data_IF_568664962434
#
_entry.id   IF_568664962434
#
_cell.length_a   1.000
_cell.length_b   1.000
_cell.length_c   1.000
_cell.angle_alpha   90.00
_cell.angle_beta   90.00
_cell.angle_gamma   90.00
#
_symmetry.space_group_name_H-M   'P 1'
#
loop_
_entity.id
_entity.type
_entity.pdbx_description
1 polymer ?
#
# COMPACT_ATOMS: atom_id res chain seq x y z
N UNK A 1 -26.45 0.54 -10.30
CA UNK A 1 -27.06 1.73 -9.31
C UNK A 1 -26.03 1.24 -8.60
N UNK A 2 -24.56 1.80 -8.56
CA UNK A 2 -23.82 1.04 -7.12
C UNK A 2 -22.65 2.35 -7.22
N UNK A 3 -23.22 3.33 -6.26
CA UNK A 3 -22.58 4.57 -6.36
C UNK A 3 -21.68 4.55 -5.47
N UNK A 4 -20.48 3.72 -5.25
CA UNK A 4 -19.89 4.02 -4.58
C UNK A 4 -19.24 5.41 -4.47
N UNK A 5 -19.19 5.71 -3.30
CA UNK A 5 -18.22 7.17 -3.32
C UNK A 5 -16.81 6.56 -2.91
N UNK A 6 -16.18 7.48 -4.53
CA UNK A 6 -14.89 6.87 -4.31
C UNK A 6 -13.85 7.25 -3.08
N UNK A 7 -14.10 8.26 -2.11
CA UNK A 7 -13.83 8.28 -0.66
C UNK A 7 -14.12 7.11 0.21
N UNK A 8 -15.58 6.45 0.33
CA UNK A 8 -15.46 5.19 0.67
C UNK A 8 -14.74 4.19 0.26
N UNK A 9 -14.16 3.59 -1.45
CA UNK A 9 -13.47 2.92 -1.64
C UNK A 9 -12.41 3.21 -0.62
N UNK A 10 -11.77 4.20 -0.92
CA UNK A 10 -10.10 4.91 -0.22
C UNK A 10 -10.07 4.35 1.12
N UNK A 11 -11.21 4.73 2.01
CA UNK A 11 -10.95 4.27 3.77
C UNK A 11 -10.86 2.73 3.70
N UNK A 12 -11.99 1.73 3.03
CA UNK A 12 -12.02 0.56 3.21
C UNK A 12 -10.69 0.16 2.62
N UNK A 13 -10.06 0.41 1.43
CA UNK A 13 -9.08 0.16 1.46
C UNK A 13 -7.69 0.12 2.12
N UNK A 14 -7.83 1.29 2.84
CA UNK A 14 -7.00 1.67 4.18
C UNK A 14 -6.99 0.87 5.22
N UNK A 15 -8.51 0.21 5.69
CA UNK A 15 -8.75 -0.84 6.84
C UNK A 15 -8.68 -2.16 6.54
N UNK A 16 -8.75 -2.49 5.04
CA UNK A 16 -8.41 -4.08 4.95
C UNK A 16 -6.82 -4.10 4.45
N UNK A 17 -6.12 -3.34 4.16
CA UNK A 17 -4.80 -2.95 4.12
C UNK A 17 -3.78 -2.96 5.30
N UNK A 18 -4.55 -2.46 6.10
CA UNK A 18 -3.90 -2.34 7.13
C UNK A 18 -4.20 -3.77 8.18
N UNK A 19 -5.44 -4.30 7.98
CA UNK A 19 -5.72 -5.47 8.79
C UNK A 19 -4.84 -6.65 8.31
N UNK A 20 -4.69 -6.52 6.84
CA UNK A 20 -4.07 -7.40 6.11
C UNK A 20 -2.30 -7.14 6.31
N UNK A 21 -1.63 -6.23 6.76
CA UNK A 21 -0.73 -5.98 7.20
C UNK A 21 -0.68 -6.46 8.66
N UNK A 22 -1.35 -6.30 9.68
CA UNK A 22 -1.21 -6.67 11.09
C UNK A 22 -1.46 -7.87 10.81
N UNK A 23 -2.02 -8.55 10.50
CA UNK A 23 -2.26 -10.11 10.47
C UNK A 23 -0.79 -10.54 9.38
N UNK A 24 0.12 -10.62 8.70
CA UNK A 24 0.31 -11.23 7.70
C UNK A 24 1.81 -10.85 7.88
N UNK A 25 2.29 -9.55 8.55
CA UNK A 25 3.78 -9.03 8.93
C UNK A 25 4.17 -9.87 9.68
N UNK A 26 3.93 -10.23 10.95
CA UNK A 26 4.52 -11.09 12.15
C UNK A 26 4.82 -12.64 11.31
N UNK A 27 3.88 -12.78 10.67
CA UNK A 27 4.06 -14.36 10.25
C UNK A 27 5.27 -14.41 9.43
N UNK A 28 5.09 -13.48 8.42
CA UNK A 28 6.45 -13.55 7.22
C UNK A 28 7.28 -12.89 7.97
N UNK A 29 7.68 -12.64 9.25
CA UNK A 29 9.20 -12.29 9.94
C UNK A 29 9.32 -13.47 10.87
N UNK A 30 8.63 -14.39 11.19
CA UNK A 30 8.55 -15.53 11.71
C UNK A 30 9.28 -16.68 10.69
N UNK A 31 8.68 -16.89 9.11
CA UNK A 31 9.31 -17.63 8.40
C UNK A 31 10.66 -17.41 8.09
N UNK A 32 10.88 -15.96 7.65
CA UNK A 32 12.23 -15.40 7.59
C UNK A 32 13.28 -15.79 8.88
N UNK A 33 12.60 -16.01 9.79
CA UNK A 33 13.54 -16.39 11.31
C UNK A 33 13.62 -17.54 11.38
N UNK A 34 12.81 -18.51 10.94
CA UNK A 34 12.88 -20.01 10.79
C UNK A 34 14.15 -20.29 9.53
N UNK A 35 13.95 -19.38 8.79
CA UNK A 35 15.14 -19.64 7.11
C UNK A 35 16.52 -18.84 8.24
N UNK A 36 16.69 -18.33 9.30
CA UNK A 36 18.26 -17.84 9.69
C UNK A 36 18.42 -18.98 10.58
N UNK A 37 17.48 -19.37 11.80
CA UNK A 37 17.72 -19.96 12.55
C UNK A 37 18.14 -21.70 12.32
N UNK A 38 18.04 -21.66 10.74
CA UNK A 38 18.34 -22.87 9.88
C UNK A 38 19.51 -22.76 9.44
N UNK A 39 19.75 -21.63 8.90
CA UNK A 39 20.81 -20.86 8.33
C UNK A 39 22.14 -21.27 9.86
N UNK A 40 22.39 -20.70 11.01
CA UNK A 40 22.93 -20.36 11.64
C UNK A 40 23.26 -22.13 12.46
N UNK A 41 22.00 -22.48 12.89
CA UNK A 41 21.98 -23.63 13.16
C UNK A 41 23.15 -24.89 12.40
N UNK A 42 22.91 -24.36 10.72
CA UNK A 42 23.81 -25.03 9.95
C UNK A 42 25.23 -25.20 9.80
N UNK A 43 25.84 -23.67 9.94
CA UNK A 43 27.20 -23.15 10.33
C UNK A 43 27.50 -23.52 11.83
N UNK A 44 26.69 -23.67 12.90
CA UNK A 44 27.20 -23.78 13.82
C UNK A 44 27.93 -25.70 14.08
N UNK A 45 26.90 -26.19 13.19
CA UNK A 45 27.27 -28.11 12.71
C UNK A 45 28.75 -28.10 11.87
N UNK A 46 28.92 -27.52 11.04
CA UNK A 46 30.38 -26.90 10.19
C UNK A 46 31.25 -26.26 10.90
N UNK A 47 31.08 -25.91 12.00
CA UNK A 47 32.19 -24.51 12.82
C UNK A 47 32.28 -23.41 12.26
N UNK A 48 31.73 -22.65 11.33
CA UNK A 48 31.48 -21.62 10.60
C UNK A 48 30.87 -20.74 10.64
N UNK A 49 30.99 -20.01 11.99
CA UNK A 49 29.86 -19.14 12.67
C UNK A 49 30.22 -17.99 11.95
N UNK A 50 31.22 -17.41 11.45
CA UNK A 50 31.56 -16.43 10.86
C UNK A 50 31.06 -15.95 9.69
N UNK A 51 30.34 -17.65 9.25
CA UNK A 51 29.51 -17.15 7.65
C UNK A 51 28.12 -17.54 7.75
N UNK A 52 27.60 -17.05 8.98
CA UNK A 52 26.08 -17.44 8.81
C UNK A 52 25.16 -16.40 8.34
N UNK A 53 25.49 -15.15 7.70
CA UNK A 53 24.90 -13.90 7.43
C UNK A 53 25.34 -14.40 5.79
N UNK A 54 26.39 -14.78 5.50
CA UNK A 54 26.35 -15.16 4.10
C UNK A 54 25.52 -16.81 3.61
N UNK A 55 25.60 -17.68 4.82
CA UNK A 55 24.74 -19.22 4.52
C UNK A 55 23.09 -18.34 4.77
N UNK A 56 22.92 -17.54 5.49
CA UNK A 56 21.37 -17.07 5.20
C UNK A 56 21.10 -16.69 3.83
N UNK A 57 22.36 -15.95 3.53
CA UNK A 57 21.64 -15.13 2.04
C UNK A 57 21.89 -15.73 1.01
N UNK A 58 22.55 -17.13 1.32
CA UNK A 58 22.40 -17.91 0.53
C UNK A 58 20.86 -18.95 0.11
N UNK A 59 20.44 -18.95 1.77
CA UNK A 59 19.09 -19.63 1.50
C UNK A 59 18.09 -18.55 1.10
N UNK A 60 18.07 -17.44 1.04
CA UNK A 60 17.24 -16.58 0.77
C UNK A 60 17.10 -16.27 -0.69
N UNK A 61 18.33 -16.75 -0.96
CA UNK A 61 18.33 -16.66 -2.85
C UNK A 61 17.43 -17.58 -3.47
N UNK A 62 17.42 -18.67 -2.52
CA UNK A 62 16.18 -20.31 -2.59
C UNK A 62 14.70 -20.13 -2.99
N UNK A 63 14.45 -19.01 -2.18
CA UNK A 63 13.21 -18.76 -2.13
C UNK A 63 12.10 -18.42 -3.33
N UNK A 64 13.02 -17.89 -4.16
CA UNK A 64 11.93 -18.15 -5.93
C UNK A 64 11.55 -18.71 -6.24
N UNK A 65 12.89 -20.26 -5.90
CA UNK A 65 12.61 -21.68 -6.39
C UNK A 65 12.08 -22.13 -5.69
N UNK A 66 11.42 -22.02 -4.73
CA UNK A 66 10.25 -22.88 -3.71
C UNK A 66 9.38 -23.79 -4.64
N UNK A 67 9.30 -25.16 -4.16
CA UNK A 67 8.24 -26.11 -4.44
C UNK A 67 7.30 -25.66 -4.05
N UNK A 68 6.19 -25.78 -4.70
CA UNK A 68 4.36 -25.47 -4.30
C UNK A 68 4.25 -26.37 -3.22
N UNK A 69 4.78 -27.35 -3.02
CA UNK A 69 4.50 -28.05 -1.61
C UNK A 69 5.31 -27.01 -0.17
N UNK A 70 6.46 -26.82 -0.21
CA UNK A 70 7.39 -26.29 0.52
C UNK A 70 5.62 -24.28 0.73
N UNK A 71 5.62 -24.28 0.13
CA UNK A 71 4.51 -23.26 -0.05
C UNK A 71 2.92 -22.99 0.44
N UNK A 72 2.84 -24.68 0.32
CA UNK A 72 1.60 -25.72 0.66
C UNK A 72 1.55 -25.31 2.57
N UNK A 73 2.53 -25.80 2.74
CA UNK A 73 3.10 -25.71 3.98
C UNK A 73 3.41 -24.37 5.01
N UNK A 74 3.81 -23.65 4.10
CA UNK A 74 3.94 -22.41 4.72
C UNK A 74 2.27 -21.44 5.18
N UNK A 75 1.89 -21.39 3.84
CA UNK A 75 0.21 -21.23 4.09
C UNK A 75 -0.11 -22.00 5.09
N UNK A 76 -0.17 -22.84 5.49
CA UNK A 76 -0.79 -24.41 6.24
C UNK A 76 -0.18 -23.07 7.71
N UNK A 77 1.04 -23.08 8.23
CA UNK A 77 1.58 -22.50 9.16
C UNK A 77 1.00 -21.14 9.41
N UNK A 78 0.86 -20.45 8.29
CA UNK A 78 0.24 -18.86 8.22
C UNK A 78 -1.23 -18.91 8.72
N UNK A 79 -1.96 -19.91 8.31
CA UNK A 79 -3.24 -19.95 8.20
C UNK A 79 -3.44 -20.36 9.87
N UNK A 80 -2.63 -21.51 10.40
CA UNK A 80 -2.81 -21.95 11.86
C UNK A 80 -2.15 -20.74 12.79
N UNK A 81 -1.31 -20.44 12.46
CA UNK A 81 -0.32 -19.24 13.77
C UNK A 81 -1.65 -17.87 13.60
N UNK A 82 -2.27 -17.17 12.40
CA UNK A 82 -2.60 -16.25 12.44
C UNK A 82 -4.11 -16.05 13.26
N UNK A 83 -4.96 -17.57 13.32
CA UNK A 83 -5.59 -18.35 13.93
C UNK A 83 -7.08 -17.21 13.14
N UNK A 84 -6.96 -16.87 11.47
CA UNK A 84 -7.52 -16.40 10.90
C UNK A 84 -8.24 -17.03 9.81
N UNK A 85 -8.63 -18.00 9.82
CA UNK A 85 -10.15 -18.51 8.61
C UNK A 85 -10.23 -18.28 7.53
N UNK A 86 -10.15 -16.69 7.49
CA UNK A 86 -10.58 -15.77 6.43
C UNK A 86 -9.81 -15.46 5.59
N UNK A 87 -8.34 -15.55 5.78
CA UNK A 87 -7.12 -14.94 5.43
C UNK A 87 -7.45 -14.83 3.83
N UNK A 88 -7.49 -16.10 2.99
CA UNK A 88 -7.80 -15.90 1.70
C UNK A 88 -9.18 -15.52 1.01
N UNK A 89 -10.29 -14.87 1.42
CA UNK A 89 -10.99 -13.86 1.64
C UNK A 89 -10.85 -12.31 2.08
N UNK A 90 -9.79 -12.46 2.68
CA UNK A 90 -9.43 -10.89 3.29
C UNK A 90 -8.60 -10.80 1.97
N UNK A 91 -7.55 -11.09 1.38
CA UNK A 91 -6.99 -11.32 0.13
C UNK A 91 -7.35 -10.64 -0.85
N UNK A 92 -8.65 -11.27 -0.88
CA UNK A 92 -9.57 -11.65 -2.38
C UNK A 92 -10.18 -10.36 -2.03
N UNK A 93 -11.08 -9.66 -1.17
CA UNK A 93 -11.38 -8.23 -0.47
C UNK A 93 -10.36 -7.11 -1.04
N UNK A 94 -9.45 -7.37 -0.78
CA UNK A 94 -8.21 -6.37 -1.16
C UNK A 94 -7.67 -5.93 -2.23
N UNK A 95 -8.08 -7.04 -2.94
CA UNK A 95 -7.99 -7.00 -4.54
C UNK A 95 -8.99 -6.86 -5.39
N UNK A 96 -10.13 -6.80 -4.73
CA UNK A 96 -11.45 -6.61 -5.12
C UNK A 96 -11.56 -5.11 -5.21
N UNK A 97 -11.30 -4.63 -3.70
CA UNK A 97 -11.17 -3.17 -3.80
C UNK A 97 -10.49 -2.39 -4.34
N UNK A 98 -9.08 -2.70 -4.41
CA UNK A 98 -7.95 -2.43 -5.26
C UNK A 98 -8.36 -2.00 -6.87
N UNK A 99 -9.00 -2.73 -7.23
CA UNK A 99 -9.83 -3.65 -8.84
C UNK A 99 -10.93 -2.25 -8.68
N UNK A 100 -11.78 -1.91 -8.34
CA UNK A 100 -12.83 -1.28 -7.99
C UNK A 100 -12.10 0.28 -7.76
N UNK A 101 -11.03 0.48 -7.15
CA UNK A 101 -10.79 1.83 -6.89
C UNK A 101 -9.89 2.07 -8.55
N UNK A 102 -9.33 1.16 -8.77
CA UNK A 102 -8.60 1.51 -10.47
C UNK A 102 -10.09 1.73 -11.56
N UNK A 103 -10.74 0.41 -10.97
CA UNK A 103 -11.62 0.91 -12.35
C UNK A 103 -12.77 1.97 -12.14
N UNK A 104 -12.96 2.37 -10.94
CA UNK A 104 -13.99 3.76 -10.61
C UNK A 104 -13.17 5.30 -11.35
N UNK A 105 -12.20 4.93 -11.59
CA UNK A 105 -11.53 6.31 -12.17
C UNK A 105 -11.27 6.46 -13.64
N UNK A 106 -12.64 5.81 -14.51
CA UNK A 106 -12.76 5.23 -15.62
C UNK A 106 -13.64 7.10 -16.65
N UNK A 107 -13.07 7.17 -17.57
CA UNK A 107 -13.83 8.53 -18.07
C UNK A 107 -14.64 7.97 -19.15
N UNK A 108 -15.13 6.85 -19.46
CA UNK A 108 -16.09 6.51 -20.42
C UNK A 108 -17.23 5.91 -19.50
N UNK A 109 -18.47 6.49 -20.46
CA UNK A 109 -20.00 6.05 -20.23
C UNK A 109 -20.40 4.94 -19.99
N UNK A 110 -19.81 3.91 -20.48
CA UNK A 110 -20.24 2.31 -20.92
C UNK A 110 -19.40 1.48 -19.64
N UNK A 111 -20.05 0.18 -18.83
CA UNK A 111 -19.40 -0.41 -18.04
C UNK A 111 -18.80 -1.76 -19.04
N UNK A 112 -17.42 -1.67 -19.35
CA UNK A 112 -17.20 -3.06 -19.69
C UNK A 112 -16.77 -3.97 -18.73
N UNK A 113 -17.06 -4.86 -18.66
CA UNK A 113 -16.90 -6.13 -17.67
C UNK A 113 -15.16 -6.36 -18.20
N UNK A 114 -14.51 -6.53 -17.11
CA UNK A 114 -13.15 -6.57 -16.91
C UNK A 114 -13.07 -8.12 -16.09
N UNK A 115 -12.89 -8.97 -16.64
CA UNK A 115 -12.60 -10.17 -15.78
C UNK A 115 -11.19 -10.28 -15.61
N UNK A 116 -11.01 -9.97 -14.55
CA UNK A 116 -9.54 -9.83 -13.60
C UNK A 116 -9.52 -11.01 -12.69
N UNK A 117 -8.41 -12.25 -13.23
CA UNK A 117 -8.15 -13.23 -12.53
C UNK A 117 -7.59 -12.74 -10.60
N UNK A 118 -7.94 -13.43 -10.04
CA UNK A 118 -7.71 -13.12 -8.47
C UNK A 118 -6.46 -13.85 -7.86
N UNK A 119 -5.71 -13.14 -7.57
CA UNK A 119 -4.35 -14.76 -8.04
C UNK A 119 -4.73 -15.47 -6.31
N UNK A 120 -4.48 -16.60 -6.40
CA UNK A 120 -4.45 -17.43 -5.73
C UNK A 120 -3.95 -17.32 -4.24
N UNK A 121 -4.08 -17.59 -2.76
CA UNK A 121 -3.54 -17.74 -1.82
C UNK A 121 -1.54 -17.95 -1.64
N UNK A 122 -2.02 -19.28 -2.55
CA UNK A 122 -0.35 -19.68 -2.85
C UNK A 122 0.69 -18.80 -3.17
N UNK A 123 -0.50 -18.23 -4.90
CA UNK A 123 0.77 -17.44 -5.13
C UNK A 123 1.21 -16.00 -4.50
N UNK A 124 0.19 -15.61 -4.43
CA UNK A 124 0.59 -14.32 -3.11
C UNK A 124 1.27 -14.24 -2.46
N UNK A 125 1.25 -15.42 -0.98
CA UNK A 125 2.20 -15.47 -0.05
C UNK A 125 3.55 -15.79 -0.71
N UNK A 126 3.92 -16.43 -2.10
CA UNK A 126 5.03 -17.21 -2.38
C UNK A 126 5.70 -15.84 -3.10
N UNK A 127 5.04 -14.53 -3.89
CA UNK A 127 5.08 -13.60 -4.37
C UNK A 127 5.92 -12.40 -3.35
N UNK A 128 5.25 -12.36 -2.03
CA UNK A 128 5.70 -11.75 -0.53
C UNK A 128 6.97 -11.82 -0.46
N UNK A 129 6.99 -13.46 -0.37
CA UNK A 129 8.27 -13.91 0.23
C UNK A 129 9.73 -13.90 -0.89
N UNK A 130 9.16 -13.80 -1.99
CA UNK A 130 10.21 -13.23 -3.07
C UNK A 130 10.54 -11.59 -2.87
N UNK A 131 9.50 -11.13 -2.94
CA UNK A 131 9.59 -9.65 -2.55
C UNK A 131 10.85 -8.99 -1.38
N UNK A 132 10.20 -9.96 -0.30
CA UNK A 132 10.97 -9.85 0.99
C UNK A 132 12.49 -9.98 0.86
N UNK A 133 12.35 -11.10 0.14
CA UNK A 133 13.93 -11.66 0.11
C UNK A 133 14.82 -11.25 -0.72
N UNK A 134 14.53 -10.51 -1.55
CA UNK A 134 15.21 -9.42 -2.76
C UNK A 134 15.49 -8.30 -1.57
N UNK A 135 14.46 -7.46 -0.48
CA UNK A 135 14.97 -6.65 0.09
C UNK A 135 16.10 -6.91 1.51
N UNK A 136 15.37 -8.36 2.25
CA UNK A 136 16.48 -8.43 3.16
C UNK A 136 17.59 -9.33 2.47
N UNK A 137 17.83 -9.45 1.49
CA UNK A 137 19.28 -10.24 0.89
C UNK A 137 20.60 -8.80 0.87
N UNK A 138 20.37 -7.60 0.91
CA UNK A 138 20.43 -5.88 0.61
C UNK A 138 20.37 -5.65 2.05
N UNK A 139 20.09 -6.28 3.22
CA UNK A 139 19.65 -5.70 4.65
C UNK A 139 20.11 -6.76 5.36
N UNK A 140 20.87 -7.74 4.58
CA UNK A 140 21.38 -8.99 6.02
C UNK A 140 21.70 -8.47 7.47
N UNK A 141 22.37 -7.23 7.45
CA UNK A 141 22.80 -7.07 8.83
C UNK A 141 21.89 -7.26 9.54
N UNK A 142 20.55 -6.69 9.35
CA UNK A 142 19.25 -6.99 9.99
C UNK A 142 18.97 -8.19 11.25
N UNK A 143 19.97 -9.19 10.60
CA UNK A 143 20.18 -10.51 11.34
C UNK A 143 21.64 -10.81 12.19
N UNK A 144 21.83 -9.50 12.39
CA UNK A 144 23.03 -9.22 12.74
C UNK A 144 23.24 -10.25 14.78
N UNK A 145 24.11 -11.15 15.35
CA UNK A 145 23.90 -11.22 16.12
C UNK A 145 25.23 -10.58 17.08
N UNK A 146 24.87 -10.21 18.35
CA UNK A 146 26.01 -10.06 19.19
C UNK A 146 26.37 -8.65 19.21
N UNK A 147 25.04 -7.70 19.03
CA UNK A 147 25.10 -6.49 18.84
C UNK A 147 24.17 -5.81 20.53
N UNK A 148 23.86 -4.09 20.92
CA UNK A 148 23.31 -4.48 21.86
C UNK A 148 21.44 -4.31 21.67
N UNK A 149 21.31 -4.11 22.67
CA UNK A 149 19.60 -4.67 22.65
C UNK A 149 19.12 -3.52 21.91
N UNK A 150 18.98 -2.30 22.16
CA UNK A 150 18.81 -1.17 21.12
C UNK A 150 18.90 -1.11 20.11
N UNK A 151 19.71 -2.04 19.46
CA UNK A 151 20.30 -2.14 17.84
C UNK A 151 19.57 -3.10 17.26
N UNK A 152 19.14 -4.00 18.23
CA UNK A 152 18.56 -5.08 18.35
C UNK A 152 16.81 -4.97 17.47
N UNK A 153 16.23 -4.10 18.48
CA UNK A 153 15.15 -3.63 18.37
C UNK A 153 14.60 -2.45 17.61
N UNK A 154 16.26 -2.41 16.94
CA UNK A 154 16.25 -1.07 15.67
C UNK A 154 15.58 -1.49 14.52
N UNK A 155 16.58 -2.23 14.79
CA UNK A 155 16.47 -3.75 13.24
C UNK A 155 15.31 -4.42 13.15
N UNK A 156 14.57 -4.97 14.14
CA UNK A 156 13.26 -5.30 14.41
C UNK A 156 12.49 -4.18 13.63
N UNK A 157 12.26 -3.34 14.36
CA UNK A 157 11.58 -2.45 13.60
C UNK A 157 11.84 -2.27 12.00
N UNK A 158 13.15 -2.03 11.35
CA UNK A 158 13.42 -1.69 10.37
C UNK A 158 12.69 -3.12 9.67
N UNK A 159 12.77 -4.22 9.86
CA UNK A 159 12.16 -5.33 9.42
C UNK A 159 11.15 -5.54 9.13
N UNK A 160 10.38 -5.14 10.42
CA UNK A 160 8.57 -4.87 9.96
C UNK A 160 8.13 -3.95 9.46
N UNK A 161 9.08 -2.49 9.00
CA UNK A 161 8.81 -1.64 8.16
C UNK A 161 9.01 -2.11 6.47
N UNK A 162 9.91 -2.96 6.61
CA UNK A 162 10.37 -3.53 5.26
C UNK A 162 9.32 -4.46 4.63
N UNK A 163 8.65 -5.12 5.45
CA UNK A 163 8.17 -6.46 5.50
C UNK A 163 6.77 -5.53 5.01
N UNK A 164 6.32 -5.17 5.89
CA UNK A 164 4.70 -4.23 5.47
C UNK A 164 5.26 -3.63 4.03
N UNK A 165 6.29 -2.82 3.73
CA UNK A 165 6.69 -2.35 2.27
C UNK A 165 6.50 -3.40 1.18
N UNK A 166 6.74 -4.47 1.56
CA UNK A 166 6.56 -5.92 0.16
C UNK A 166 5.60 -6.11 0.27
N UNK A 167 4.48 -6.24 1.15
CA UNK A 167 3.16 -6.33 1.49
C UNK A 167 2.29 -5.94 0.45
N UNK A 168 2.40 -4.58 0.72
CA UNK A 168 1.80 -3.68 -0.54
C UNK A 168 2.61 -3.71 -1.73
N UNK A 169 3.82 -3.89 -1.76
CA UNK A 169 4.02 -4.48 -3.11
C UNK A 169 3.67 -5.24 -4.36
N UNK A 170 3.50 -6.01 -3.31
CA UNK A 170 3.05 -7.14 -3.78
C UNK A 170 1.57 -7.44 -4.40
N UNK A 171 0.68 -6.77 -3.09
CA UNK A 171 -0.54 -6.33 -3.44
C UNK A 171 -0.95 -5.64 -4.87
N UNK A 172 0.37 -4.90 -5.17
CA UNK A 172 0.32 -3.81 -6.28
C UNK A 172 0.45 -4.65 -7.49
N UNK A 173 1.74 -5.37 -7.72
CA UNK A 173 1.87 -6.44 -8.56
C UNK A 173 1.16 -7.15 -9.39
N UNK A 174 0.14 -7.96 -8.18
CA UNK A 174 -0.60 -8.98 -8.23
C UNK A 174 -2.05 -8.02 -9.25
N UNK A 175 -1.81 -7.17 -9.57
CA UNK A 175 -2.85 -6.17 -10.19
C UNK A 175 -2.36 -6.11 -12.12
N UNK A 176 -3.24 -6.24 -13.06
CA UNK A 176 -2.94 -6.38 -14.16
C UNK A 176 -3.38 -5.07 -14.73
N UNK A 177 -2.22 -3.95 -14.58
CA UNK A 177 -2.38 -2.45 -14.82
C UNK A 177 -2.42 -2.20 -16.15
N UNK A 178 -1.61 -2.74 -16.74
CA UNK A 178 -1.32 -2.68 -18.86
C UNK A 178 -2.69 -3.30 -19.51
N UNK A 179 -3.38 -4.43 -19.03
CA UNK A 179 -4.82 -4.99 -19.11
C UNK A 179 -5.78 -4.20 -18.96
N UNK A 180 -5.92 -3.37 -17.57
CA UNK A 180 -6.83 -2.23 -17.34
C UNK A 180 -6.85 -1.00 -17.96
N UNK A 181 -5.60 -0.51 -18.45
CA UNK A 181 -4.92 0.23 -19.33
C UNK A 181 -5.38 0.20 -20.75
N UNK A 182 -5.35 -0.69 -21.22
CA UNK A 182 -5.79 -0.90 -22.46
C UNK A 182 -7.08 -1.27 -23.16
N UNK A 183 -8.21 -2.29 -21.95
CA UNK A 183 -9.24 -1.72 -21.61
C UNK A 183 -9.87 -0.43 -21.76
N UNK A 184 -9.14 0.41 -21.34
CA UNK A 184 -9.68 1.90 -21.58
C UNK A 184 -9.33 2.80 -22.45
N UNK A 185 -7.85 2.27 -23.71
CA UNK A 185 -7.46 2.82 -24.40
C UNK A 185 -8.16 2.16 -25.72
N UNK A 186 -8.97 0.82 -25.90
CA UNK A 186 -9.80 0.42 -26.87
C UNK A 186 -11.52 1.59 -27.04
N UNK A 187 -11.23 2.76 -27.62
CA UNK A 187 -12.25 3.65 -27.89
C UNK A 187 -12.61 3.11 -29.05
N UNK A 188 -12.06 2.42 -29.84
CA UNK A 188 -12.46 1.89 -31.04
C UNK A 188 -13.69 1.14 -31.69
N UNK A 189 -14.47 1.81 -31.37
CA UNK A 189 -16.11 1.81 -31.56
C UNK A 189 -17.02 1.51 -30.59
N UNK A 190 -16.87 3.21 -30.82
CA UNK A 190 -18.73 4.03 -30.37
C UNK A 190 -18.27 4.95 -31.75
N UNK A 191 -18.85 4.37 -32.99
CA UNK A 191 -19.83 5.27 -34.00
C UNK A 191 -21.16 5.41 -33.45
N UNK A 192 -21.07 6.54 -33.20
CA UNK A 192 -22.50 6.92 -33.03
C UNK A 192 -23.64 6.64 -34.07
N UNK A 193 -24.04 5.35 -34.10
CA UNK A 193 -25.29 5.19 -35.15
C UNK A 193 -26.31 6.31 -34.55
N UNK A 194 -26.39 7.49 -35.29
CA UNK A 194 -27.22 8.08 -35.06
C UNK A 194 -28.65 7.23 -35.95
N UNK A 195 -29.52 6.70 -35.05
CA UNK A 195 -30.66 6.40 -35.94
C UNK A 195 -31.15 7.59 -36.11
N UNK A 196 -31.22 8.07 -37.34
CA UNK A 196 -31.69 8.74 -38.11
C UNK A 196 -33.75 7.86 -37.77
N UNK A 197 -34.19 8.42 -36.95
CA UNK A 197 -35.81 8.00 -37.48
C UNK A 197 -36.36 8.89 -38.42
N UNK A 198 -36.46 8.23 -39.90
CA UNK A 198 -37.44 8.53 -40.43
C UNK A 198 -38.92 8.25 -39.82
N UNK A 199 -39.03 9.57 -39.72
CA UNK A 199 -40.68 9.92 -39.46
C UNK A 199 -41.31 9.64 -41.30
N UNK A 200 -41.80 8.30 -40.90
CA UNK A 200 -42.82 7.92 -41.88
C UNK A 200 -44.44 8.60 -42.02
N UNK A 201 -44.67 9.69 -42.83
CA UNK A 201 -45.75 10.23 -42.30
C UNK A 201 -46.86 9.20 -42.44
N UNK A 202 -47.91 9.35 -42.19
CA UNK A 202 -49.17 8.19 -42.03
C UNK A 202 -49.63 8.23 -43.46
N UNK A 203 -50.24 7.49 -44.51
CA UNK A 203 -50.94 7.59 -45.41
C UNK A 203 -51.58 6.14 -45.25
N UNK A 204 -53.18 5.70 -44.72
CA UNK A 204 -53.62 4.75 -45.18
C UNK A 204 -54.67 5.72 -46.08
N UNK A 205 -55.83 4.71 -46.97
CA UNK A 205 -55.27 2.87 -47.18
C UNK A 205 -55.82 2.80 -48.63
N UNK A 206 -55.84 1.63 -48.49
CA UNK A 206 -56.90 0.72 -50.13
C UNK A 206 -56.14 1.31 -51.20
N UNK A 207 -55.04 0.56 -52.19
CA UNK A 207 -55.84 -0.41 -53.11
C UNK A 207 -54.46 -1.46 -53.64
N UNK A 208 -54.83 -2.43 -54.21
CA UNK A 208 -54.23 -3.45 -54.79
C UNK A 208 -53.53 -4.86 -53.95
N UNK A 209 -54.15 -5.40 -53.36
CA UNK A 209 -53.63 -6.98 -53.69
C UNK A 209 -53.61 -7.46 -55.05
N UNK A 210 -53.02 -8.59 -55.68
CA UNK A 210 -52.49 -8.70 -56.69
C UNK A 210 -51.47 -8.48 -57.42
N UNK A 211 -50.27 -9.08 -56.86
CA UNK A 211 -49.83 -10.45 -57.87
C UNK A 211 -48.61 -11.00 -57.24
N UNK A 212 -48.89 -12.17 -57.52
CA UNK A 212 -47.92 -13.38 -56.33
C UNK A 212 -46.34 -13.85 -57.34
N UNK A 213 -45.89 -14.41 -57.06
CA UNK A 213 -44.70 -15.51 -56.93
C UNK A 213 -43.65 -15.32 -58.48
N UNK A 214 -41.86 -15.13 -57.94
CA UNK A 214 -41.41 -16.23 -58.33
C UNK A 214 -40.16 -15.79 -58.43
N UNK A 215 -39.71 -16.72 -57.91
CA UNK A 215 -38.07 -17.33 -58.50
C UNK A 215 -36.75 -16.45 -57.79
N UNK A 216 -36.41 -16.96 -56.53
CA UNK A 216 -35.08 -17.91 -56.56
C UNK A 216 -33.34 -16.69 -56.99
N UNK A 217 -32.98 -17.21 -55.40
CA UNK A 217 -31.39 -17.41 -55.48
C UNK A 217 -30.34 -16.50 -56.80
N UNK A 218 -29.39 -15.94 -56.39
CA UNK A 218 -27.64 -16.59 -55.93
C UNK A 218 -27.16 -15.75 -56.15
N UNK A 219 -25.63 -15.87 -55.52
CA UNK A 219 -24.57 -15.18 -55.84
C UNK A 219 -24.13 -13.95 -55.60
N UNK A 220 -22.94 -13.69 -55.18
CA UNK A 220 -22.44 -12.62 -54.26
C UNK A 220 -20.90 -12.55 -56.02
N UNK A 221 -19.96 -11.79 -55.48
CA UNK A 221 -19.59 -10.45 -56.16
C UNK A 221 -18.63 -10.04 -57.48
N UNK A 222 -18.00 -9.34 -58.12
CA UNK A 222 -17.21 -8.16 -57.51
C UNK A 222 -16.91 -6.62 -57.69
N UNK A 223 -16.51 -5.68 -57.23
CA UNK A 223 -15.51 -4.71 -57.32
C UNK A 223 -15.57 -3.96 -58.35
N UNK A 224 -15.25 -2.52 -58.40
CA UNK A 224 -14.18 -1.75 -59.17
C UNK A 224 -14.50 -0.37 -58.88
N UNK A 225 -13.55 0.34 -58.30
CA UNK A 225 -13.12 1.92 -58.65
C UNK A 225 -13.34 3.16 -58.79
N UNK A 226 -12.91 4.30 -58.58
CA UNK A 226 -12.57 5.01 -58.95
C UNK A 226 -13.96 6.70 -58.58
N UNK A 227 -13.73 7.91 -58.24
CA UNK A 227 -12.49 8.37 -58.51
C UNK A 227 -13.39 9.98 -57.36
N UNK A 228 -11.94 11.08 -57.16
CA UNK A 228 -11.63 12.17 -56.77
C UNK A 228 -13.06 13.35 -56.40
N UNK A 229 -12.82 13.93 -55.22
CA UNK A 229 -12.66 14.99 -55.59
C UNK A 229 -12.21 16.21 -53.88
N UNK A 230 -10.84 16.79 -54.10
CA UNK A 230 -10.94 17.59 -53.68
C UNK A 230 -11.79 18.91 -53.05
N UNK A 231 -11.43 19.56 -51.83
CA UNK A 231 -10.46 20.85 -51.45
C UNK A 231 -10.84 21.70 -50.26
N UNK A 232 -10.71 22.57 -49.25
CA UNK A 232 -10.15 22.21 -47.99
C UNK A 232 -10.66 23.29 -47.03
N UNK A 233 -9.98 24.04 -45.90
CA UNK A 233 -10.36 24.94 -45.41
C UNK A 233 -10.07 24.53 -43.70
N UNK A 234 -9.59 25.20 -42.41
CA UNK A 234 -8.69 26.30 -42.40
C UNK A 234 -8.16 25.93 -41.18
N UNK A 235 -6.70 25.86 -40.74
CA UNK A 235 -5.95 25.63 -39.32
C UNK A 235 -6.09 27.13 -38.54
N UNK A 236 -6.53 27.02 -37.16
CA UNK A 236 -6.00 28.17 -36.38
C UNK A 236 -5.14 27.00 -35.60
N UNK A 237 -3.44 27.68 -35.29
CA UNK A 237 -2.98 27.49 -34.62
C UNK A 237 -3.05 27.82 -32.90
N UNK A 238 -2.72 26.76 -32.34
CA UNK A 238 -2.58 27.56 -30.92
C UNK A 238 -0.70 26.88 -30.85
N UNK A 239 0.13 27.73 -29.87
CA UNK A 239 1.17 27.63 -30.12
C UNK A 239 1.69 26.54 -29.00
N UNK A 240 2.76 25.59 -29.55
CA UNK A 240 3.94 24.68 -28.73
C UNK A 240 3.98 25.42 -27.41
N UNK A 241 3.74 24.88 -26.18
CA UNK A 241 4.92 24.73 -25.00
C UNK A 241 5.57 23.75 -24.93
N UNK A 242 6.62 23.70 -24.71
CA UNK A 242 7.48 22.72 -24.33
C UNK A 242 7.49 22.76 -22.64
N UNK A 243 8.10 21.43 -21.80
CA UNK A 243 7.96 21.68 -20.64
C UNK A 243 9.18 22.32 -20.16
N UNK A 244 9.88 23.29 -19.65
CA UNK A 244 10.88 24.42 -19.23
C UNK A 244 10.49 23.93 -17.13
N UNK A 245 11.86 23.31 -17.78
CA UNK A 245 12.08 22.96 -15.67
C UNK A 245 12.63 24.27 -14.91
N UNK A 246 11.73 24.48 -14.07
CA UNK A 246 12.05 24.55 -12.98
C UNK A 246 11.36 26.05 -12.38
N UNK A 247 10.18 26.08 -11.48
CA UNK A 247 9.75 26.84 -10.57
C UNK A 247 10.66 26.84 -9.89
N UNK A 248 10.98 27.99 -9.87
CA UNK A 248 11.73 28.69 -8.71
C UNK A 248 10.76 29.41 -7.97
N UNK A 249 10.19 29.09 -6.82
CA UNK A 249 9.55 30.09 -5.81
C UNK A 249 9.94 31.38 -5.51
N UNK A 250 9.18 31.88 -6.01
CA UNK A 250 9.59 33.43 -5.26
C UNK A 250 8.71 34.30 -4.43
N UNK A 251 9.32 34.60 -3.07
CA UNK A 251 7.96 35.09 -1.98
C UNK A 251 7.86 36.52 -2.37
N UNK A 252 6.86 37.32 -1.82
CA UNK A 252 6.35 38.43 -2.23
C UNK A 252 6.71 39.01 -0.70
N UNK A 253 7.36 40.65 -0.69
CA UNK A 253 7.45 41.08 0.26
C UNK A 253 6.22 42.32 0.74
N UNK A 254 5.19 42.18 0.18
CA UNK A 254 3.73 42.76 0.76
C UNK A 254 3.74 41.95 1.47
N UNK A 255 2.74 41.86 2.57
CA UNK A 255 1.75 41.12 3.25
C UNK A 255 0.86 41.99 3.68
N UNK A 256 -0.46 41.28 3.44
CA UNK A 256 -2.04 42.01 3.76
C UNK A 256 -1.86 41.64 5.10
N UNK A 257 -2.26 42.46 6.13
CA UNK A 257 -2.63 42.78 7.28
C UNK A 257 -4.23 43.49 7.32
N UNK A 258 -5.01 43.25 8.20
CA UNK A 258 -6.34 43.47 8.29
C UNK A 258 -5.98 43.83 10.08
N UNK A 259 -6.77 44.92 9.47
CA UNK A 259 -7.07 45.67 11.36
C UNK A 259 -8.48 45.33 12.16
N UNK A 260 -8.73 45.47 13.52
CA UNK A 260 -9.69 45.50 14.12
C UNK A 260 -11.17 46.35 13.35
N UNK A 261 -11.34 46.92 12.49
CA UNK A 261 -12.47 47.60 11.69
C UNK A 261 -12.25 47.22 10.13
N UNK A 262 -11.68 45.98 10.21
CA UNK A 262 -12.02 45.22 8.56
C UNK A 262 -11.00 46.21 7.88
N UNK A 263 -10.10 46.55 7.57
CA UNK A 263 -9.37 47.82 6.84
C UNK A 263 -8.61 46.70 6.55
N UNK A 264 -8.11 46.38 5.12
CA UNK A 264 -7.18 46.11 4.98
C UNK A 264 -5.99 47.16 4.70
N UNK A 265 -4.75 46.93 5.16
CA UNK A 265 -3.20 47.65 5.12
C UNK A 265 -2.48 46.41 4.18
N UNK A 266 -1.70 46.94 3.45
CA UNK A 266 -0.50 46.69 2.97
C UNK A 266 0.82 46.99 3.82
N UNK A 267 1.35 45.72 4.49
CA UNK A 267 2.49 46.00 5.14
C UNK A 267 3.62 45.78 4.53
N UNK A 268 4.79 46.35 4.02
CA UNK A 268 6.15 46.08 3.28
C UNK A 268 6.86 45.49 4.63
N UNK A 269 6.90 43.68 4.53
CA UNK A 269 8.10 43.24 4.95
C UNK A 269 8.61 42.63 4.38
N UNK A 270 10.15 42.77 4.06
CA UNK A 270 11.34 42.13 2.87
C UNK A 270 11.72 41.31 3.32
N UNK A 271 11.82 39.83 2.56
CA UNK A 271 12.10 38.85 3.28
C UNK A 271 13.73 38.45 2.90
N UNK A 272 14.56 39.35 3.39
CA UNK A 272 15.99 39.27 3.79
C UNK A 272 16.76 38.72 4.80
N UNK A 273 17.58 38.26 4.86
CA UNK A 273 18.15 37.18 5.34
C UNK A 273 18.39 38.14 7.28
N UNK A 274 18.96 39.30 6.66
CA UNK A 274 19.24 39.99 8.07
C UNK A 274 18.57 40.36 8.45
N UNK A 275 16.67 40.30 8.15
CA UNK A 275 15.55 41.15 9.07
C UNK A 275 15.33 39.69 9.46
N UNK A 276 15.49 38.33 9.33
CA UNK A 276 14.76 37.02 9.27
C UNK A 276 15.84 36.88 10.92
N UNK A 277 17.31 36.58 10.64
CA UNK A 277 18.16 36.80 11.99
C UNK A 277 17.45 37.58 12.96
N UNK A 278 17.39 39.16 12.85
CA UNK A 278 16.98 39.56 13.61
C UNK A 278 15.53 39.76 14.26
N UNK A 279 14.48 38.87 13.50
CA UNK A 279 13.42 38.07 14.19
C UNK A 279 13.79 37.33 14.71
N UNK A 280 14.11 36.52 14.65
CA UNK A 280 15.11 34.98 15.64
C UNK A 280 15.27 35.16 16.84
N UNK A 281 15.91 36.41 17.05
CA UNK A 281 16.54 36.91 17.94
C UNK A 281 15.98 37.90 19.14
N UNK A 282 14.98 38.36 18.32
CA UNK A 282 13.82 39.27 19.12
C UNK A 282 12.50 37.99 19.70
N UNK A 283 12.17 37.45 19.08
CA UNK A 283 11.40 35.91 19.74
C UNK A 283 12.45 35.15 20.29
N UNK A 284 13.32 34.58 20.37
CA UNK A 284 13.91 34.09 21.21
C UNK A 284 14.52 34.90 22.78
N UNK A 285 15.19 35.69 22.86
CA UNK A 285 14.69 36.80 24.11
C UNK A 285 13.59 37.12 24.49
N UNK A 286 12.75 37.23 23.94
CA UNK A 286 11.13 37.38 24.72
C UNK A 286 10.55 35.66 24.89
N UNK A 287 10.78 34.82 24.43
CA UNK A 287 10.72 33.43 25.11
C UNK A 287 11.60 33.87 26.58
N UNK A 288 12.95 33.56 26.45
CA UNK A 288 13.74 33.52 27.20
C UNK A 288 13.67 34.82 28.77
N UNK A 289 12.59 35.65 27.83
CA UNK A 289 12.41 36.80 29.23
C UNK A 289 11.02 36.50 30.13
N UNK A 290 9.89 35.48 29.32
CA UNK A 290 8.84 34.91 29.83
C UNK A 290 9.18 34.25 30.64
N UNK A 291 10.16 33.03 30.59
CA UNK A 291 10.73 32.08 31.27
C UNK A 291 11.29 32.47 32.21
N UNK A 292 11.89 33.74 32.40
CA UNK A 292 12.78 34.80 33.41
C UNK A 292 11.58 35.13 34.28
N UNK A 293 10.39 35.57 33.87
CA UNK A 293 9.58 36.57 34.61
C UNK A 293 8.55 35.85 35.28
N UNK A 294 8.72 34.11 35.45
CA UNK A 294 7.78 33.41 36.31
C UNK A 294 8.90 33.06 37.51
N UNK A 295 9.96 33.78 38.02
CA UNK A 295 10.83 33.66 38.92
C UNK A 295 10.60 34.60 40.30
N UNK A 296 9.67 35.16 39.87
CA UNK A 296 8.84 36.38 41.44
C UNK A 296 8.41 35.39 42.34
N UNK A 297 7.77 34.21 41.85
CA UNK A 297 7.15 33.27 42.92
C UNK A 297 8.54 32.62 43.38
N UNK A 298 8.67 32.48 44.63
CA UNK A 298 9.57 31.93 45.71
C UNK A 298 9.14 30.73 46.09
N UNK A 299 9.19 29.82 44.90
CA UNK A 299 9.00 28.36 44.85
C UNK A 299 9.64 27.47 43.76
N UNK A 300 11.00 26.70 43.92
CA UNK A 300 11.78 26.28 43.34
C UNK A 300 10.95 25.29 42.47
N UNK A 301 10.71 25.63 40.76
CA UNK A 301 9.61 24.31 40.12
C UNK A 301 10.56 22.97 40.77
N UNK A 302 10.19 21.86 40.53
CA UNK A 302 10.44 20.58 40.81
C UNK A 302 10.85 20.05 39.89
N UNK A 303 12.48 20.40 39.90
CA UNK A 303 13.23 19.42 38.95
C UNK A 303 12.54 17.83 39.09
N UNK A 304 12.47 17.15 37.86
CA UNK A 304 12.01 16.11 37.12
C UNK A 304 12.91 15.28 37.97
N UNK A 305 12.53 14.25 38.42
CA UNK A 305 12.83 12.60 39.28
C UNK A 305 13.00 12.05 38.31
N UNK A 306 13.51 11.10 37.49
CA UNK A 306 13.63 10.31 36.45
C UNK A 306 13.83 9.35 37.84
N UNK A 307 12.41 7.82 38.28
CA UNK A 307 12.77 6.79 38.97
C UNK A 307 13.18 5.94 38.55
N UNK A 308 14.75 5.40 39.13
CA UNK A 308 15.24 4.33 38.75
C UNK A 308 14.39 2.85 39.24
N UNK A 309 12.86 2.57 39.13
CA UNK A 309 12.40 1.53 39.45
C UNK A 309 11.77 1.20 38.25
N UNK A 310 11.76 -0.11 38.12
CA UNK A 310 11.11 -0.62 36.75
C UNK A 310 9.41 -0.50 37.24
N UNK A 311 8.94 -0.07 36.63
CA UNK A 311 7.29 0.43 36.34
C UNK A 311 6.84 -0.42 35.58
N UNK A 312 5.96 -1.37 36.42
CA UNK A 312 4.77 -2.41 36.15
C UNK A 312 3.99 -2.17 34.86
N UNK A 313 4.00 -2.46 33.63
CA UNK A 313 3.64 -2.11 32.22
C UNK A 313 2.36 -3.10 31.92
N UNK A 314 1.35 -3.60 33.29
CA UNK A 314 0.70 -4.83 32.85
C UNK A 314 -0.89 -3.82 32.45
N UNK A 315 -0.76 -2.74 32.46
CA UNK A 315 -1.68 -1.81 32.24
C UNK A 315 -1.62 -1.32 30.59
N UNK A 316 -0.50 -1.41 30.08
CA UNK A 316 -0.72 -0.62 28.77
C UNK A 316 -0.57 -2.15 28.09
N UNK A 317 -0.35 -3.13 27.72
CA UNK A 317 -0.88 -4.62 26.80
C UNK A 317 0.55 -4.84 26.84
N UNK A 318 1.77 -4.46 27.06
CA UNK A 318 2.91 -4.69 27.07
C UNK A 318 3.19 -6.35 27.16
N UNK A 319 3.57 -7.05 26.29
CA UNK A 319 3.68 -8.21 27.28
C UNK A 319 4.91 -7.95 26.80
N UNK A 320 5.67 -8.51 28.64
CA UNK A 320 7.15 -8.77 28.89
C UNK A 320 7.52 -9.66 28.78
N UNK A 321 8.55 -9.47 27.91
CA UNK A 321 9.38 -10.42 26.61
C UNK A 321 10.72 -11.35 27.37
N UNK A 322 10.17 -12.10 29.11
CA UNK A 322 10.77 -12.65 29.55
C UNK A 322 10.50 -14.11 29.68
N UNK A 323 11.34 -14.82 30.16
CA UNK A 323 10.59 -16.31 30.27
C UNK A 323 9.97 -16.60 31.92
N UNK A 324 8.74 -16.79 32.02
CA UNK A 324 8.33 -17.00 33.48
C UNK A 324 9.52 -18.42 33.87
N UNK A 325 10.27 -17.98 35.22
CA UNK A 325 10.62 -18.96 36.27
C UNK A 325 9.62 -19.56 36.41
N UNK A 326 9.51 -20.80 36.20
CA UNK A 326 8.98 -22.20 36.39
C UNK A 326 9.75 -21.91 37.55
N UNK A 327 8.87 -22.04 38.54
CA UNK A 327 8.76 -22.80 40.08
C UNK A 327 8.83 -23.84 40.22
N UNK A 328 9.73 -24.88 40.63
CA UNK A 328 9.42 -26.74 40.36
C UNK A 328 9.39 -26.56 41.92
N UNK A 329 8.12 -26.80 42.45
CA UNK A 329 7.42 -27.42 43.34
C UNK A 329 8.31 -28.44 44.12
N UNK A 330 9.17 -28.57 44.88
CA UNK A 330 9.72 -29.56 45.75
C UNK A 330 8.89 -30.96 45.81
N UNK A 331 9.62 -32.19 45.32
CA UNK A 331 8.89 -33.29 46.07
C UNK A 331 7.72 -33.07 46.71
N UNK A 332 6.58 -33.72 46.39
CA UNK A 332 5.54 -34.39 46.75
C UNK A 332 5.79 -35.90 47.38
N UNK A 333 7.03 -35.54 49.17
CA UNK A 333 7.10 -37.21 49.61
C UNK A 333 5.97 -37.74 49.78
N UNK A 334 5.99 -38.90 48.94
CA UNK A 334 5.19 -40.22 48.98
C UNK A 334 5.44 -40.83 50.78
N UNK A 335 4.70 -40.19 51.72
CA UNK A 335 4.95 -41.02 53.13
C UNK A 335 3.91 -41.93 53.25
N UNK A 336 3.00 -41.58 52.91
CA UNK A 336 1.44 -42.05 52.85
C UNK A 336 1.15 -43.38 51.91
N UNK A 337 2.08 -44.56 52.41
CA UNK A 337 1.81 -45.75 51.75
C UNK A 337 2.03 -46.81 52.66
N UNK A 338 1.05 -47.13 54.09
CA UNK A 338 0.66 -48.11 54.75
C UNK A 338 0.45 -49.56 53.81
N UNK A 339 1.55 -50.28 53.77
CA UNK A 339 1.41 -52.05 53.60
C UNK A 339 0.51 -52.56 54.89
N UNK A 340 -0.29 -52.68 54.58
CA UNK A 340 -1.17 -53.53 55.51
C UNK A 340 -0.48 -55.32 55.67
N UNK A 341 -0.55 -56.03 56.46
CA UNK A 341 0.45 -57.03 56.68
C UNK A 341 -1.05 -58.24 56.68
#
# INVERSE_FOLDING_TARGET
MDDFNVSSLHESKNEWGSRLLTILTPHIIEGLRSIFDEAFKLCKENDELDKYLMTFQNFITRIPKWNPNIIETEKKRIIEKSNCGHLEDLITCVHIIQLKILTAMRAGQKQKKIDVNIPKLDDFIHKVYINVARKVYKNVYLFEIGIPPLQIQKNNRELEIIVQECILTSVRESIPIETILRAYMDETVEEDVVEEIKEQEIEDPEKKKIDEQKAIAAAAPPQIISEVSSTPVVASEIPDLLPDNSTKLTFNDIDMARDVNNVEEQIIAPKDDARLEKISEIRNAQRKAEEEGDDDDDYPLPKLKIFDQNVSLDNLDVHVIGQPEIELIPDLLIDDIEVLS
#
